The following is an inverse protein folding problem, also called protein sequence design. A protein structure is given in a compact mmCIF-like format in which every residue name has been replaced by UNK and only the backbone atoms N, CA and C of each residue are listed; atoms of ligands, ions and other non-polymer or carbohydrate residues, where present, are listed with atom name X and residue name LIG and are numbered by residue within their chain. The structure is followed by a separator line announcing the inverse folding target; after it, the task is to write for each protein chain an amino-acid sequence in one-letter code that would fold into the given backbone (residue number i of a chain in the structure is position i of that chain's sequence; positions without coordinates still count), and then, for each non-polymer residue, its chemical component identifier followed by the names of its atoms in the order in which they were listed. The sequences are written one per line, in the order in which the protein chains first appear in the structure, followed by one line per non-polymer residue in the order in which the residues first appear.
data_IF_043356007138
#
_entry.id   IF_043356007138
#
_cell.length_a   1.000
_cell.length_b   1.000
_cell.length_c   1.000
_cell.angle_alpha   90.00
_cell.angle_beta   90.00
_cell.angle_gamma   90.00
#
_symmetry.space_group_name_H-M   'P 1'
#
loop_
_entity.id
_entity.type
_entity.pdbx_description
1 polymer ?
#
# COMPACT_ATOMS: atom_id res chain seq x y z
N UNK A 1 -23.49 4.72 -0.49
CA UNK A 1 -22.32 4.77 -1.37
C UNK A 1 -20.81 4.27 -0.70
N UNK A 2 -21.15 2.42 -0.87
CA UNK A 2 -20.50 1.76 0.25
C UNK A 2 -19.00 2.01 -0.71
N UNK A 3 -18.37 2.74 0.76
CA UNK A 3 -16.84 2.49 0.57
C UNK A 3 -16.24 1.40 0.81
N UNK A 4 -15.58 0.69 -0.95
CA UNK A 4 -15.32 -0.13 -1.34
C UNK A 4 -13.49 0.09 -0.58
N UNK A 5 -13.59 -1.23 -0.22
CA UNK A 5 -11.52 -0.96 0.10
C UNK A 5 -10.60 -0.74 -0.86
N UNK A 6 -10.25 0.45 -1.14
CA UNK A 6 -8.68 0.52 -1.95
C UNK A 6 -8.35 -0.04 -1.77
N UNK A 7 -7.48 -0.57 -3.07
CA UNK A 7 -6.25 -1.76 -3.96
C UNK A 7 -5.38 -1.99 -2.62
N UNK A 8 -5.07 -0.51 -1.73
CA UNK A 8 -3.78 -0.81 -1.00
C UNK A 8 -4.27 -1.65 0.56
N UNK A 9 -5.34 -1.15 0.79
CA UNK A 9 -6.03 -2.10 2.37
C UNK A 9 -6.20 -3.67 2.13
N UNK A 10 -6.37 -4.14 0.66
CA UNK A 10 -6.36 -5.22 0.29
C UNK A 10 -4.99 -5.96 0.70
N UNK A 11 -4.13 -5.30 0.16
CA UNK A 11 -3.12 -5.55 -0.01
C UNK A 11 -1.30 -5.32 1.26
N UNK A 12 -2.04 -4.37 2.65
CA UNK A 12 -1.12 -4.05 3.63
C UNK A 12 -0.33 -5.44 4.25
N UNK A 13 0.75 -5.67 3.88
CA UNK A 13 0.96 -7.01 4.91
C UNK A 13 1.62 -6.21 6.06
N UNK A 14 1.82 -7.53 7.08
CA UNK A 14 2.14 -7.77 8.66
C UNK A 14 4.29 -7.57 7.74
N UNK A 15 4.90 -6.51 8.54
CA UNK A 15 6.26 -6.75 8.54
C UNK A 15 6.75 -7.70 8.76
N UNK A 16 7.56 -8.21 7.73
CA UNK A 16 9.02 -9.14 8.09
C UNK A 16 8.80 -10.19 7.32
N UNK A 17 9.37 -10.43 5.89
CA UNK A 17 10.23 -11.90 5.53
C UNK A 17 10.98 -11.27 4.45
N UNK A 18 11.96 -11.91 4.59
CA UNK A 18 13.18 -11.76 3.15
C UNK A 18 13.29 -13.07 2.56
N UNK A 19 11.89 -13.03 1.76
CA UNK A 19 13.15 -14.44 0.73
C UNK A 19 12.42 -13.78 -0.50
N UNK A 20 12.93 -13.97 -1.54
CA UNK A 20 12.65 -13.56 -3.13
C UNK A 20 11.76 -13.99 -4.03
N UNK A 21 10.41 -14.47 -3.60
CA UNK A 21 9.66 -14.51 -4.57
C UNK A 21 8.43 -14.17 -3.47
N UNK A 22 8.05 -12.65 -2.92
CA UNK A 22 7.53 -12.90 -1.92
C UNK A 22 5.63 -13.18 -2.63
N UNK A 23 4.71 -13.51 -1.61
CA UNK A 23 3.49 -13.51 -2.53
C UNK A 23 2.73 -12.68 -2.79
N UNK A 24 2.88 -11.33 -2.40
CA UNK A 24 2.87 -10.23 -3.38
C UNK A 24 2.69 -10.05 -4.26
N UNK A 25 3.96 -10.78 -4.95
CA UNK A 25 4.44 -10.02 -6.91
C UNK A 25 3.30 -11.43 -7.46
N UNK A 26 3.30 -12.46 -6.88
CA UNK A 26 2.30 -13.56 -7.74
C UNK A 26 1.02 -13.22 -7.81
N UNK A 27 0.55 -12.71 -6.05
CA UNK A 27 -0.74 -12.55 -6.15
C UNK A 27 -1.22 -11.24 -6.57
N UNK A 28 -0.71 -10.06 -7.31
CA UNK A 28 -0.83 -9.14 -7.93
C UNK A 28 -0.64 -9.16 -9.33
N UNK A 29 0.06 -10.25 -9.74
CA UNK A 29 -0.52 -10.91 -11.31
C UNK A 29 -1.42 -11.83 -11.33
N UNK A 30 -1.64 -12.25 -10.55
CA UNK A 30 -2.71 -13.11 -10.29
C UNK A 30 -4.02 -12.77 -10.39
N UNK A 31 -3.89 -11.28 -9.56
CA UNK A 31 -5.29 -10.68 -9.72
C UNK A 31 -5.57 -9.65 -10.71
N UNK A 32 -4.69 -8.99 -11.50
CA UNK A 32 -4.14 -8.34 -12.51
C UNK A 32 -4.94 -9.79 -13.75
N UNK A 33 -4.75 -10.98 -13.67
CA UNK A 33 -5.47 -11.60 -14.44
C UNK A 33 -6.36 -11.64 -14.24
N UNK A 34 -7.28 -12.01 -12.65
CA UNK A 34 -8.52 -11.87 -12.52
C UNK A 34 -9.16 -10.83 -13.03
N UNK A 35 -8.84 -9.82 -12.41
CA UNK A 35 -9.80 -8.36 -13.25
C UNK A 35 -9.81 -7.93 -14.67
N UNK A 36 -8.86 -8.87 -15.49
CA UNK A 36 -9.20 -8.49 -17.22
C UNK A 36 -10.66 -8.50 -17.01
N UNK A 37 -10.96 -7.35 -17.62
CA UNK A 37 -12.24 -7.00 -18.13
C UNK A 37 -13.80 -7.85 -17.13
N UNK A 38 -13.40 -7.64 -15.82
CA UNK A 38 -13.92 -8.06 -14.91
C UNK A 38 -13.62 -7.07 -13.75
N UNK A 39 -15.39 -6.55 -13.56
CA UNK A 39 -15.34 -5.90 -12.48
C UNK A 39 -14.87 -6.30 -11.14
N UNK A 40 -13.91 -5.15 -10.18
CA UNK A 40 -13.73 -6.06 -8.48
C UNK A 40 -14.41 -6.50 -7.75
N UNK A 41 -16.19 -5.67 -7.94
CA UNK A 41 -17.08 -6.70 -7.37
C UNK A 41 -17.36 -7.76 -7.68
N UNK A 42 -17.61 -8.45 -8.87
CA UNK A 42 -17.97 -9.28 -9.43
C UNK A 42 -16.52 -10.52 -9.09
N UNK A 43 -15.27 -10.12 -8.91
CA UNK A 43 -14.42 -10.69 -8.90
C UNK A 43 -13.66 -11.17 -7.42
N UNK A 44 -14.20 -9.77 -6.56
CA UNK A 44 -13.96 -10.40 -4.96
C UNK A 44 -13.80 -11.70 -4.36
N UNK A 45 -14.88 -12.10 -4.21
CA UNK A 45 -14.97 -13.89 -3.44
C UNK A 45 -14.24 -14.68 -4.36
N UNK A 46 -13.87 -14.56 -5.46
CA UNK A 46 -13.82 -15.85 -6.30
C UNK A 46 -12.15 -15.46 -6.27
N UNK A 47 -11.83 -14.62 -6.32
CA UNK A 47 -10.32 -14.08 -5.96
C UNK A 47 -9.67 -14.52 -4.70
N UNK A 48 -10.65 -14.09 -3.55
CA UNK A 48 -9.80 -14.29 -2.53
C UNK A 48 -9.99 -16.13 -1.61
N UNK A 49 -11.00 -17.00 -2.62
CA UNK A 49 -10.78 -18.34 -2.61
C UNK A 49 -9.81 -19.03 -3.26
N UNK A 50 -9.69 -18.15 -4.03
CA UNK A 50 -8.26 -19.20 -5.61
C UNK A 50 -7.10 -18.53 -4.42
N UNK A 51 -6.75 -17.04 -3.68
CA UNK A 51 -5.56 -17.11 -3.39
C UNK A 51 -4.98 -17.23 -2.50
N UNK A 52 -6.16 -18.39 -1.33
CA UNK A 52 -6.25 -18.96 -0.15
C UNK A 52 -5.87 -20.23 -0.39
N UNK A 53 -6.46 -20.98 -1.70
CA UNK A 53 -5.92 -22.10 -2.42
C UNK A 53 -4.74 -22.26 -2.66
N UNK A 54 -4.82 -21.25 -3.64
CA UNK A 54 -3.49 -21.04 -4.47
C UNK A 54 -2.12 -19.64 -3.55
N UNK A 55 -1.93 -19.88 -3.00
CA UNK A 55 -1.27 -18.82 -2.32
C UNK A 55 0.14 -18.48 -2.91
N UNK A 56 0.54 -19.25 -3.40
CA UNK A 56 1.66 -19.23 -4.19
C UNK A 56 2.50 -19.68 -5.95
N UNK A 57 3.06 -19.68 -6.77
CA UNK A 57 3.31 -20.21 -8.02
C UNK A 57 3.25 -21.67 -7.69
N UNK A 58 4.06 -21.95 -7.12
CA UNK A 58 4.72 -23.14 -6.59
C UNK A 58 3.62 -24.06 -6.88
N UNK A 59 2.37 -24.02 -5.65
CA UNK A 59 0.91 -24.66 -5.83
C UNK A 59 0.54 -24.55 -6.73
N UNK A 60 0.21 -23.60 -7.33
CA UNK A 60 -0.61 -23.36 -8.31
C UNK A 60 -0.03 -23.39 -9.89
N UNK A 61 1.54 -24.41 -10.23
CA UNK A 61 1.83 -24.65 -11.10
C UNK A 61 1.32 -26.09 -11.60
N UNK A 62 1.26 -26.91 -10.64
CA UNK A 62 0.54 -28.07 -10.90
C UNK A 62 -0.90 -28.41 -10.70
N UNK A 63 -1.66 -27.19 -11.09
CA UNK A 63 -2.95 -27.72 -10.90
C UNK A 63 -3.50 -27.69 -12.30
N UNK A 64 -4.72 -28.39 -12.15
CA UNK A 64 -5.31 -28.36 -13.63
C UNK A 64 -6.10 -27.05 -14.01
N UNK A 65 -5.49 -26.31 -15.32
CA UNK A 65 -6.57 -25.58 -15.79
C UNK A 65 -8.04 -25.27 -15.80
N UNK A 66 -8.55 -26.87 -16.14
CA UNK A 66 -9.86 -26.69 -16.69
C UNK A 66 -10.53 -26.85 -15.12
N UNK A 67 -9.89 -27.22 -14.10
CA UNK A 67 -10.85 -27.24 -12.64
C UNK A 67 -10.53 -25.73 -12.25
N UNK A 68 -9.41 -25.00 -12.01
CA UNK A 68 -9.48 -23.61 -11.98
C UNK A 68 -10.75 -22.99 -12.97
N UNK A 69 -11.24 -23.25 -14.44
CA UNK A 69 -11.78 -22.63 -15.01
C UNK A 69 -13.21 -22.81 -14.47
N UNK A 70 -13.49 -24.46 -14.10
CA UNK A 70 -14.76 -24.75 -13.60
C UNK A 70 -15.18 -23.98 -12.10
N UNK A 71 -14.28 -23.63 -11.28
CA UNK A 71 -14.51 -23.12 -10.04
C UNK A 71 -14.58 -21.67 -9.97
N UNK A 72 -13.76 -20.79 -11.12
CA UNK A 72 -13.69 -19.92 -10.46
C UNK A 72 -13.32 -18.47 -11.71
N UNK A 73 -13.84 -19.07 -13.20
CA UNK A 73 -14.54 -18.30 -14.27
C UNK A 73 -15.55 -18.87 -15.01
N UNK A 74 -16.37 -20.01 -14.47
CA UNK A 74 -17.15 -20.17 -15.19
C UNK A 74 -18.86 -19.29 -15.32
N UNK A 75 -19.15 -18.77 -14.06
CA UNK A 75 -19.69 -17.73 -13.98
C UNK A 75 -18.82 -15.62 -14.63
N UNK A 76 -17.64 -16.05 -14.61
CA UNK A 76 -16.96 -14.46 -14.89
C UNK A 76 -16.91 -14.84 -16.30
N UNK A 77 -16.78 -15.94 -17.02
CA UNK A 77 -16.46 -15.77 -18.41
C UNK A 77 -14.50 -15.68 -18.93
N UNK A 78 -14.34 -15.62 -19.95
CA UNK A 78 -12.97 -15.44 -20.38
C UNK A 78 -11.93 -16.62 -19.42
N UNK A 79 -12.70 -17.68 -20.31
CA UNK A 79 -11.86 -19.07 -19.89
C UNK A 79 -10.51 -19.33 -19.87
N UNK A 80 -9.49 -18.54 -20.86
CA UNK A 80 -8.39 -18.82 -21.30
C UNK A 80 -7.43 -18.26 -20.22
N UNK A 81 -8.35 -17.41 -19.12
CA UNK A 81 -7.58 -16.91 -17.60
C UNK A 81 -7.37 -18.14 -17.15
N UNK A 82 -7.62 -19.09 -16.68
CA UNK A 82 -7.24 -20.39 -15.93
C UNK A 82 -5.64 -20.67 -16.50
N UNK A 83 -5.90 -21.00 -17.71
CA UNK A 83 -4.36 -21.38 -18.48
C UNK A 83 -3.54 -20.79 -18.34
N UNK A 84 -3.65 -18.99 -18.25
CA UNK A 84 -3.13 -17.86 -18.11
C UNK A 84 -2.27 -17.81 -17.04
N UNK A 85 -2.93 -17.86 -15.81
CA UNK A 85 -2.75 -18.26 -14.23
C UNK A 85 -1.56 -19.48 -14.58
N UNK A 86 -1.91 -20.49 -14.66
CA UNK A 86 -1.14 -22.08 -14.58
C UNK A 86 -0.03 -21.87 -14.89
N UNK A 87 -0.35 -21.50 -16.35
CA UNK A 87 1.59 -20.96 -17.23
C UNK A 87 2.18 -19.83 -16.83
N UNK A 88 1.30 -19.02 -16.01
CA UNK A 88 2.00 -17.74 -15.66
C UNK A 88 3.30 -17.85 -13.95
N UNK A 89 2.30 -18.66 -13.51
CA UNK A 89 2.92 -19.45 -12.57
C UNK A 89 4.25 -20.21 -12.43
N UNK A 90 4.29 -20.62 -13.72
CA UNK A 90 5.04 -21.96 -14.03
C UNK A 90 6.35 -21.27 -14.68
N UNK A 91 6.11 -19.97 -15.57
CA UNK A 91 7.21 -19.45 -15.88
C UNK A 91 7.84 -18.77 -15.08
N UNK A 92 7.05 -18.21 -13.65
CA UNK A 92 7.62 -17.43 -13.08
C UNK A 92 8.54 -17.91 -12.35
N UNK A 93 8.79 -19.48 -12.06
CA UNK A 93 9.35 -20.31 -11.23
C UNK A 93 10.82 -20.77 -12.16
N UNK A 94 10.46 -20.77 -13.89
CA UNK A 94 11.43 -21.26 -14.62
C UNK A 94 11.85 -19.91 -15.36
N UNK A 95 11.71 -18.89 -15.39
CA UNK A 95 12.69 -17.91 -16.07
C UNK A 95 11.90 -16.64 -14.70
N UNK A 96 12.14 -16.54 -13.81
CA UNK A 96 11.94 -15.40 -12.64
C UNK A 96 12.40 -14.03 -13.55
N UNK A 97 11.49 -13.12 -13.47
CA UNK A 97 11.94 -11.77 -13.26
C UNK A 97 13.26 -11.16 -12.59
N UNK A 98 14.57 -10.39 -13.49
CA UNK A 98 15.87 -9.76 -12.90
C UNK A 98 15.56 -8.30 -12.97
N UNK A 99 16.07 -8.01 -11.97
CA UNK A 99 16.72 -6.61 -11.90
C UNK A 99 17.37 -5.97 -13.28
N UNK A 100 16.71 -5.20 -13.80
CA UNK A 100 17.13 -4.43 -14.69
C UNK A 100 17.27 -4.89 -16.27
N UNK A 101 16.68 -6.38 -16.43
CA UNK A 101 16.12 -7.03 -17.55
C UNK A 101 15.09 -7.03 -17.85
N UNK A 102 14.82 -5.90 -19.08
CA UNK A 102 13.25 -5.31 -19.55
C UNK A 102 13.24 -6.82 -20.71
N UNK A 103 11.75 -6.96 -20.48
CA UNK A 103 11.48 -8.18 -21.73
C UNK A 103 10.52 -7.20 -22.04
N UNK A 104 10.64 -7.61 -23.90
CA UNK A 104 9.31 -6.34 -24.24
C UNK A 104 8.15 -7.58 -24.77
N UNK A 105 7.42 -7.11 -25.38
CA UNK A 105 6.23 -7.81 -25.72
C UNK A 105 5.41 -6.62 -26.66
N UNK A 106 4.70 -7.23 -27.81
CA UNK A 106 3.70 -6.53 -28.47
C UNK A 106 2.58 -6.69 -28.24
N UNK A 107 1.57 -5.50 -27.76
CA UNK A 107 0.08 -5.63 -27.55
C UNK A 107 -0.49 -4.66 -28.51
N UNK A 108 -1.60 -5.22 -29.34
CA UNK A 108 -2.27 -4.36 -30.42
C UNK A 108 -1.46 -3.45 -30.95
N UNK A 109 -0.61 -3.87 -31.38
CA UNK A 109 0.64 -3.34 -32.54
C UNK A 109 1.43 -2.13 -31.58
N UNK A 110 1.18 -2.15 -30.31
CA UNK A 110 2.08 -1.24 -29.29
C UNK A 110 3.14 -2.14 -28.86
N UNK A 111 4.85 -1.74 -28.69
CA UNK A 111 5.01 -2.47 -27.56
C UNK A 111 5.45 -1.90 -26.66
N UNK A 112 5.43 -2.95 -25.43
CA UNK A 112 6.13 -2.51 -23.95
C UNK A 112 6.95 -3.17 -23.40
N UNK A 113 7.87 -2.38 -22.92
CA UNK A 113 9.07 -3.63 -22.13
C UNK A 113 9.15 -3.49 -20.17
N UNK A 114 8.68 -4.92 -19.62
CA UNK A 114 8.61 -4.85 -18.25
C UNK A 114 9.23 -5.87 -18.37
N UNK A 115 10.10 -5.97 -16.73
CA UNK A 115 10.59 -7.41 -16.26
C UNK A 115 10.06 -8.60 -15.97
N UNK A 116 8.81 -8.67 -16.29
CA UNK A 116 7.54 -9.60 -16.27
C UNK A 116 6.97 -9.34 -17.97
N UNK A 117 7.56 -8.84 -18.93
CA UNK A 117 6.60 -9.05 -20.31
C UNK A 117 6.30 -9.88 -20.50
N UNK A 118 7.42 -11.08 -20.80
CA UNK A 118 7.13 -12.77 -21.18
C UNK A 118 6.18 -13.65 -20.45
N UNK A 119 5.50 -13.34 -19.37
CA UNK A 119 4.77 -13.97 -18.58
C UNK A 119 3.51 -14.06 -19.28
N UNK A 120 2.53 -15.41 -19.35
CA UNK A 120 1.43 -15.44 -19.58
C UNK A 120 0.14 -14.68 -19.36
N UNK A 121 -0.47 -14.21 -19.93
CA UNK A 121 -1.64 -13.61 -19.48
C UNK A 121 -0.91 -12.14 -19.06
N UNK A 122 0.09 -11.34 -19.07
CA UNK A 122 0.66 -10.06 -18.71
C UNK A 122 0.21 -9.56 -19.87
N UNK A 123 0.15 -8.28 -19.91
CA UNK A 123 -0.18 -7.25 -20.56
C UNK A 123 0.52 -5.51 -20.00
N UNK A 124 -0.15 -4.59 -20.44
CA UNK A 124 -0.01 -3.18 -20.32
C UNK A 124 -0.53 -3.04 -19.13
N UNK A 125 -1.92 -3.32 -18.68
CA UNK A 125 -2.56 -3.28 -17.68
C UNK A 125 -1.38 -4.06 -16.32
N UNK A 126 -1.16 -5.08 -16.23
CA UNK A 126 -0.49 -5.59 -15.21
C UNK A 126 1.16 -5.15 -15.29
N UNK A 127 1.55 -4.75 -16.70
CA UNK A 127 2.69 -4.31 -16.62
C UNK A 127 2.89 -2.63 -15.61
N UNK A 128 1.75 -1.84 -15.76
CA UNK A 128 1.94 -0.58 -15.05
C UNK A 128 1.56 -0.82 -13.17
N UNK A 129 0.64 -2.02 -13.13
CA UNK A 129 0.35 -2.55 -11.90
C UNK A 129 1.38 -3.08 -11.29
N UNK A 130 2.76 -3.79 -11.98
CA UNK A 130 3.90 -4.51 -11.07
C UNK A 130 5.04 -2.81 -11.20
N UNK A 131 4.83 -2.20 -12.26
CA UNK A 131 5.57 -0.93 -11.87
C UNK A 131 5.00 0.04 -10.49
N UNK A 132 4.04 -0.32 -10.41
CA UNK A 132 3.20 0.59 -8.94
C UNK A 132 3.45 -0.25 -7.73
N UNK A 133 3.36 -1.64 -8.06
CA UNK A 133 3.26 -2.06 -6.26
C UNK A 133 4.21 -3.10 -6.02
N UNK A 134 5.05 -3.61 -6.98
CA UNK A 134 5.51 -4.89 -7.01
C UNK A 134 7.18 -4.17 -7.13
N UNK A 135 7.76 -3.33 -8.13
CA UNK A 135 8.93 -3.08 -8.45
C UNK A 135 10.05 -2.30 -7.27
N UNK A 136 9.71 -1.71 -7.01
CA UNK A 136 10.36 -0.70 -5.86
C UNK A 136 10.63 -2.28 -4.15
N UNK A 137 9.76 -2.66 -3.85
CA UNK A 137 9.65 -3.85 -3.25
C UNK A 137 10.79 -4.80 -3.69
N UNK A 138 10.49 -5.41 -5.19
CA UNK A 138 11.41 -6.49 -5.93
C UNK A 138 12.76 -5.79 -5.71
N UNK A 139 12.80 -4.68 -6.16
CA UNK A 139 14.45 -4.32 -6.85
C UNK A 139 15.06 -3.95 -5.21
N UNK A 140 14.73 -3.64 -4.38
CA UNK A 140 15.29 -3.33 -2.58
C UNK A 140 15.52 -4.41 -1.94
N UNK A 141 14.75 -5.50 -2.35
CA UNK A 141 14.91 -6.67 -2.45
C UNK A 141 16.76 -7.44 -2.54
N UNK A 142 16.46 -6.98 -4.26
CA UNK A 142 18.56 -6.97 -5.05
C UNK A 142 19.23 -6.39 -4.18
N UNK A 143 19.01 -5.20 -3.13
CA UNK A 143 19.89 -4.23 -2.78
C UNK A 143 19.89 -3.10 -3.86
N UNK A 144 19.02 -2.72 -4.53
CA UNK A 144 19.26 -1.50 -5.53
C UNK A 144 17.85 -0.99 -5.28
N UNK A 145 17.97 0.26 -5.48
CA UNK A 145 17.42 1.45 -4.65
C UNK A 145 17.02 1.84 -6.49
N UNK A 146 15.75 2.14 -6.27
CA UNK A 146 14.78 2.64 -7.40
C UNK A 146 14.18 3.71 -7.16
N UNK A 147 13.67 4.99 -7.49
CA UNK A 147 13.00 5.83 -8.02
C UNK A 147 11.84 5.18 -8.37
N UNK A 148 10.73 5.79 -6.93
CA UNK A 148 8.97 5.61 -7.15
C UNK A 148 8.31 5.86 -8.27
N UNK A 149 8.24 5.06 -9.94
CA UNK A 149 7.53 5.43 -10.66
C UNK A 149 5.45 6.16 -10.68
N UNK A 150 5.17 6.10 -9.71
CA UNK A 150 3.85 6.29 -9.67
C UNK A 150 4.32 7.99 -9.80
N UNK A 151 5.37 8.25 -9.39
CA UNK A 151 5.49 10.17 -9.79
C UNK A 151 5.32 10.50 -11.55
N UNK A 152 5.73 9.86 -12.02
CA UNK A 152 6.43 9.75 -13.37
C UNK A 152 5.64 8.82 -14.53
N UNK A 153 4.75 7.66 -13.88
CA UNK A 153 3.78 6.97 -14.57
C UNK A 153 2.60 7.35 -15.40
N UNK A 154 2.32 7.41 -16.26
CA UNK A 154 0.41 7.80 -16.72
C UNK A 154 -0.06 6.38 -16.94
N UNK A 155 -0.59 5.59 -16.13
CA UNK A 155 -1.64 4.09 -16.75
C UNK A 155 -2.51 4.69 -17.80
N UNK A 156 -2.92 3.85 -18.50
CA UNK A 156 -4.22 4.10 -19.51
C UNK A 156 -5.81 3.45 -18.40
N UNK A 157 -5.50 2.26 -17.53
CA UNK A 157 -6.45 1.57 -16.67
C UNK A 157 -6.80 2.70 -15.83
N UNK A 158 -7.93 2.66 -15.54
CA UNK A 158 -8.97 3.76 -14.88
C UNK A 158 -8.97 3.46 -13.29
N UNK A 159 -8.18 2.35 -13.05
CA UNK A 159 -8.61 2.23 -11.47
C UNK A 159 -7.44 2.67 -10.78
N UNK A 160 -5.72 2.11 -11.59
CA UNK A 160 -4.88 2.72 -11.89
C UNK A 160 -4.16 4.34 -11.84
N UNK A 161 -5.37 4.96 -13.06
CA UNK A 161 -5.19 6.27 -13.14
C UNK A 161 -5.51 7.15 -11.72
N UNK A 162 -6.55 6.50 -10.77
CA UNK A 162 -7.41 7.16 -9.98
C UNK A 162 -6.72 6.75 -8.63
N UNK A 163 -5.78 5.69 -8.61
CA UNK A 163 -4.62 5.56 -7.69
C UNK A 163 -3.54 6.06 -7.49
N UNK A 164 -3.16 6.58 -8.98
CA UNK A 164 -1.33 7.33 -8.87
C UNK A 164 -2.47 9.67 -9.19
N UNK A 165 -3.20 9.35 -9.24
CA UNK A 165 -3.99 10.75 -8.71
C UNK A 165 -4.32 10.74 -7.35
N UNK A 166 -4.57 9.70 -6.76
CA UNK A 166 -4.60 9.66 -5.53
C UNK A 166 -3.22 10.34 -4.70
N UNK A 167 -2.50 9.25 -5.08
CA UNK A 167 -1.19 9.64 -4.58
C UNK A 167 -0.40 10.68 -4.26
N UNK A 168 -0.92 11.38 -5.42
CA UNK A 168 0.02 12.67 -5.73
C UNK A 168 -0.85 13.80 -5.16
N UNK A 169 -2.39 13.74 -4.66
CA UNK A 169 -3.39 14.70 -3.98
C UNK A 169 -2.37 14.65 -2.29
N UNK A 170 -2.16 12.73 -1.82
CA UNK A 170 -1.91 12.86 -0.88
C UNK A 170 -0.28 13.32 -0.33
N UNK A 171 0.42 13.35 -1.39
CA UNK A 171 2.38 13.89 -1.47
C UNK A 171 1.74 15.08 -1.23
N UNK A 172 0.90 15.85 -2.19
CA UNK A 172 0.93 17.56 -2.00
C UNK A 172 0.01 18.10 -0.47
N UNK A 173 -0.91 17.50 -0.08
CA UNK A 173 -1.18 17.68 1.52
C UNK A 173 -0.06 17.70 2.10
N UNK A 174 0.65 16.39 2.04
CA UNK A 174 1.75 16.08 3.20
C UNK A 174 2.79 17.43 2.95
N UNK A 175 3.23 17.55 1.55
CA UNK A 175 3.83 18.53 1.49
C UNK A 175 3.67 19.95 1.90
N UNK A 176 2.19 20.65 1.95
CA UNK A 176 1.67 21.49 2.28
C UNK A 176 1.63 21.37 3.83
N UNK A 177 1.20 20.01 4.71
CA UNK A 177 1.36 19.93 5.71
C UNK A 177 2.57 20.64 6.54
N UNK A 178 4.07 20.15 6.02
CA UNK A 178 5.07 20.24 6.66
C UNK A 178 5.33 21.57 6.48
N UNK A 179 5.31 22.17 5.04
CA UNK A 179 5.95 23.53 5.15
C UNK A 179 4.62 24.73 6.51
N UNK A 180 3.59 24.31 6.66
CA UNK A 180 2.87 24.62 7.47
C UNK A 180 3.65 24.79 8.62
N UNK A 181 3.68 22.99 9.37
CA UNK A 181 4.33 22.81 10.73
C UNK A 181 5.73 23.46 10.44
N UNK A 182 6.40 23.46 9.62
CA UNK A 182 8.11 24.06 9.62
C UNK A 182 7.54 25.70 9.78
N UNK A 183 6.49 26.34 9.45
CA UNK A 183 6.65 27.75 9.78
C UNK A 183 6.01 28.37 11.13
N UNK A 184 5.37 27.35 11.49
CA UNK A 184 4.10 26.97 13.08
C UNK A 184 5.43 27.06 14.24
N UNK A 185 6.89 26.30 13.55
CA UNK A 185 7.91 25.98 14.74
C UNK A 185 8.89 27.11 14.25
N UNK A 186 9.23 27.80 13.38
CA UNK A 186 10.16 29.07 13.62
C UNK A 186 9.61 30.15 13.88
N UNK A 187 8.23 30.44 14.17
CA UNK A 187 7.41 31.58 14.75
C UNK A 187 7.36 31.85 16.25
N UNK A 188 7.28 29.92 16.69
CA UNK A 188 7.60 29.45 18.30
C UNK A 188 9.02 30.01 18.38
N UNK A 189 9.86 29.85 17.60
CA UNK A 189 11.20 29.62 17.79
C UNK A 189 11.47 31.43 18.32
N UNK A 190 10.99 31.97 17.14
CA UNK A 190 11.23 33.79 17.11
C UNK A 190 10.14 34.15 18.35
N UNK A 191 9.48 33.68 18.85
CA UNK A 191 8.54 34.09 19.90
C UNK A 191 9.24 33.80 21.37
N UNK A 192 10.07 33.19 21.36
CA UNK A 192 11.27 32.75 22.47
C UNK A 192 12.21 33.56 22.49
N UNK A 193 12.78 33.87 21.75
CA UNK A 193 13.94 34.47 21.52
C UNK A 193 13.60 36.11 21.65
N UNK A 194 12.10 36.65 21.21
CA UNK A 194 12.32 37.96 21.87
C UNK A 194 11.55 38.17 23.17
N UNK A 195 11.23 36.85 23.24
CA UNK A 195 11.29 37.23 25.32
C UNK A 195 12.38 36.96 26.22
N UNK A 196 13.13 36.41 25.72
CA UNK A 196 15.05 36.37 26.10
C UNK A 196 15.79 37.69 25.91
N UNK A 197 15.08 38.28 25.76
CA UNK A 197 15.91 40.13 25.41
C UNK A 197 14.99 41.14 26.01
N UNK A 198 14.70 40.48 27.05
CA UNK A 198 14.09 41.92 27.74
C UNK A 198 15.10 41.97 28.77
N UNK A 199 15.68 43.68 29.12
CA UNK A 199 16.93 43.87 30.02
C UNK A 199 15.99 43.68 31.72
N UNK A 200 16.43 43.26 32.11
CA UNK A 200 16.14 43.25 34.13
C UNK A 200 16.22 44.40 34.43
N UNK A 201 16.27 45.90 34.96
CA UNK A 201 15.98 46.89 35.28
C UNK A 201 15.21 46.35 36.50
N UNK A 202 15.87 46.09 37.79
CA UNK A 202 15.45 45.61 39.25
C UNK A 202 15.44 47.28 39.67
N UNK A 203 14.28 47.57 40.42
CA UNK A 203 14.22 48.38 41.11
C UNK A 203 12.39 48.01 41.76
N UNK A 204 12.33 47.67 42.81
CA UNK A 204 11.44 48.36 43.79
C UNK A 204 10.52 47.74 44.10
N UNK A 205 9.85 46.75 45.06
CA UNK A 205 8.54 46.80 45.72
C UNK A 205 7.05 46.50 45.41
N UNK A 206 7.12 44.97 46.13
CA UNK A 206 5.77 44.44 46.80
C UNK A 206 4.60 45.22 46.20
N UNK A 207 3.29 44.37 45.71
CA UNK A 207 1.99 43.91 46.60
C UNK A 207 1.11 43.45 45.34
N UNK A 208 0.78 42.28 45.55
CA UNK A 208 -0.87 42.12 44.83
C UNK A 208 -0.60 40.93 43.97
N UNK A 209 -0.91 39.28 44.56
CA UNK A 209 -1.67 38.24 43.67
C UNK A 209 -2.47 38.44 42.96
N UNK A 210 -2.35 38.05 41.94
CA UNK A 210 -2.99 38.03 40.91
C UNK A 210 -3.01 37.08 39.06
N UNK A 211 -2.82 35.68 39.38
CA UNK A 211 -1.64 34.53 38.59
C UNK A 211 -2.83 34.46 37.43
N UNK A 212 -2.36 34.88 36.27
CA UNK A 212 -3.74 35.12 34.90
C UNK A 212 -2.11 34.92 33.84
N UNK A 213 -1.73 33.47 34.20
CA UNK A 213 -1.10 33.02 33.13
C UNK A 213 -2.39 31.70 32.24
N UNK A 214 -2.14 32.16 31.10
CA UNK A 214 -3.15 31.49 30.24
C UNK A 214 -2.59 30.16 30.20
N UNK A 215 -3.05 29.36 31.42
CA UNK A 215 -3.51 28.46 31.51
C UNK A 215 -4.26 28.07 30.46
N UNK A 216 -3.86 26.80 29.75
CA UNK A 216 -4.64 26.02 28.46
C UNK A 216 -5.48 25.22 29.52
N UNK A 217 -7.09 25.14 29.14
CA UNK A 217 -7.76 24.57 30.64
C UNK A 217 -6.94 22.79 29.91
N UNK A 218 -7.02 22.97 31.15
CA UNK A 218 -6.36 20.85 31.58
C UNK A 218 -7.36 19.71 30.75
N UNK A 219 -8.65 20.24 30.56
CA UNK A 219 -9.31 19.05 29.38
C UNK A 219 -9.20 19.35 28.19
N UNK A 220 -8.21 20.00 27.62
CA UNK A 220 -7.68 19.92 26.20
C UNK A 220 -6.23 18.64 26.57
N UNK A 221 -5.86 19.11 27.42
CA UNK A 221 -4.85 18.36 27.54
C UNK A 221 -5.26 16.73 27.71
N UNK A 222 -6.06 16.48 28.52
CA UNK A 222 -6.85 15.00 28.66
C UNK A 222 -7.79 14.94 27.70
N UNK A 223 -8.04 15.19 26.86
CA UNK A 223 -8.70 15.21 25.73
C UNK A 223 -7.77 14.27 24.95
N UNK A 224 -6.44 15.17 24.89
CA UNK A 224 -5.12 14.61 23.89
C UNK A 224 -4.73 13.31 24.54
N UNK A 225 -5.00 12.83 25.96
CA UNK A 225 -4.33 11.29 26.67
C UNK A 225 -5.52 10.48 26.29
N UNK A 226 -6.81 11.10 26.57
CA UNK A 226 -8.07 10.28 26.50
C UNK A 226 -8.20 9.60 24.96
N UNK A 227 -7.22 9.56 23.47
CA UNK A 227 -7.05 8.84 22.42
C UNK A 227 -6.25 8.49 22.38
N UNK A 228 -5.44 8.79 22.61
CA UNK A 228 -4.08 7.47 23.09
C UNK A 228 -4.17 6.31 23.94
N UNK A 229 -4.80 6.12 24.90
CA UNK A 229 -4.98 5.34 25.68
C UNK A 229 -6.35 4.71 25.28
N UNK A 230 -7.62 4.97 24.86
CA UNK A 230 -8.45 4.06 24.11
C UNK A 230 -7.89 3.10 22.21
N UNK A 231 -6.92 3.54 21.99
CA UNK A 231 -6.00 2.78 20.62
C UNK A 231 -5.14 1.86 21.38
N UNK A 232 -4.59 2.04 22.67
CA UNK A 232 -3.78 1.29 23.29
C UNK A 232 -4.76 -0.07 23.89
N UNK A 233 -5.93 0.19 24.52
CA UNK A 233 -6.78 -0.98 25.13
C UNK A 233 -7.56 -1.63 24.12
N UNK A 234 -7.71 -1.13 23.04
CA UNK A 234 -8.19 -2.05 21.68
C UNK A 234 -7.44 -3.13 21.30
N UNK A 235 -6.08 -2.55 21.05
CA UNK A 235 -4.68 -3.54 20.77
C UNK A 235 -4.65 -4.28 21.48
N UNK A 236 -4.85 -4.47 22.89
CA UNK A 236 -4.47 -5.53 24.19
C UNK A 236 -5.78 -6.31 23.79
N UNK A 237 -7.08 -5.93 23.84
CA UNK A 237 -8.05 -6.43 23.91
C UNK A 237 -7.66 -7.69 22.93
N UNK A 238 -7.69 -7.30 21.67
CA UNK A 238 -7.56 -8.20 20.37
C UNK A 238 -6.57 -9.34 20.31
N UNK A 239 -5.68 -9.47 20.87
CA UNK A 239 -4.28 -9.99 21.09
C UNK A 239 -4.86 -11.29 22.56
N UNK A 240 -5.59 -10.82 23.26
CA UNK A 240 -6.35 -12.11 24.61
C UNK A 240 -7.01 -12.67 23.89
N UNK A 241 -7.74 -12.49 23.07
CA UNK A 241 -8.89 -12.99 22.63
C UNK A 241 -8.64 -14.42 21.58
N UNK A 242 -7.36 -13.80 20.78
CA UNK A 242 -6.99 -14.50 20.04
C UNK A 242 -5.90 -15.55 20.35
N UNK A 243 -5.50 -15.26 21.54
CA UNK A 243 -4.72 -16.81 22.39
C UNK A 243 -5.63 -17.82 22.48
N UNK A 244 -7.03 -17.61 23.19
CA UNK A 244 -7.79 -18.59 23.59
C UNK A 244 -8.59 -19.35 22.58
N UNK A 245 -8.43 -19.08 21.46
CA UNK A 245 -9.22 -19.44 20.47
C UNK A 245 -8.15 -20.97 19.74
N UNK A 246 -6.62 -20.96 20.02
CA UNK A 246 -6.00 -22.21 19.76
C UNK A 246 -6.00 -22.86 20.63
N UNK A 247 -6.51 -23.40 21.42
CA UNK A 247 -6.87 -24.22 22.41
C UNK A 247 -8.46 -24.75 23.00
N UNK A 248 -8.78 -25.60 21.69
CA UNK A 248 -10.24 -26.51 21.49
C UNK A 248 -10.03 -27.35 20.53
#
# INVERSE_FOLDING_TARGET
MSDEPLIEERYAPDQAQPDYAKPRQFQVLATCIFLNRTSAAQARHLLEAFLEEYPSPERLRTADPKDIQERYFKHLGLYRRAGWLVRMADQLLQDPPRPGILRQKTYQNAGYACEIAHLAGIGPYASDAWRLFCKKPFYAGHQIVVADEWRTLEPKDKDLKRYVQRKRREEQIRVLTDDVVSRMAAVQLSSASASRLKPTSQSGLLIGSGDSALRVPQRIIDQARGISLASSENARNRRSSRVSATKS
#
